data_IF_231954884129
#
_entry.id   IF_231954884129
#
_cell.length_a   1.000
_cell.length_b   1.000
_cell.length_c   1.000
_cell.angle_alpha   90.00
_cell.angle_beta   90.00
_cell.angle_gamma   90.00
#
_symmetry.space_group_name_H-M   'P 1'
#
loop_
_entity.id
_entity.type
_entity.pdbx_description
1 polymer ?
#
# COMPACT_ATOMS: atom_id res chain seq x y z
N UNK A 1 -3.97 5.50 9.91
CA UNK A 1 -3.98 3.89 9.78
C UNK A 1 -4.89 3.44 8.53
N UNK A 2 -4.67 2.47 7.50
CA UNK A 2 -5.24 1.73 6.39
C UNK A 2 -6.22 0.72 6.96
N UNK A 3 -7.50 0.80 6.68
CA UNK A 3 -8.28 -0.84 6.59
C UNK A 3 -7.29 -1.67 6.80
N UNK A 4 -6.34 -2.09 5.74
CA UNK A 4 -5.44 -3.08 5.52
C UNK A 4 -5.13 -3.80 7.50
N UNK A 5 -4.29 -2.70 7.33
CA UNK A 5 -3.25 -2.91 8.73
C UNK A 5 -4.60 -3.33 9.92
N UNK A 6 -5.51 -2.72 10.02
CA UNK A 6 -6.62 -2.52 11.01
C UNK A 6 -6.93 -3.93 11.20
N UNK A 7 -7.17 -4.92 9.82
CA UNK A 7 -7.82 -5.91 9.87
C UNK A 7 -7.30 -7.24 9.91
N UNK A 8 -5.55 -7.17 10.47
CA UNK A 8 -4.97 -8.12 10.29
C UNK A 8 -5.00 -8.39 11.85
N UNK A 9 -4.92 -9.85 12.30
CA UNK A 9 -4.54 -10.81 13.52
C UNK A 9 -2.78 -10.61 14.13
N UNK A 10 -2.34 -10.22 15.06
CA UNK A 10 -0.58 -10.80 15.34
C UNK A 10 -0.34 -11.60 14.23
N UNK A 11 -0.49 -12.59 14.35
CA UNK A 11 0.14 -13.85 13.66
C UNK A 11 0.00 -13.79 11.80
N UNK A 12 -1.58 -13.12 11.53
CA UNK A 12 -1.35 -12.97 10.20
C UNK A 12 -0.41 -11.66 9.89
N UNK A 13 -0.49 -11.01 10.82
CA UNK A 13 0.42 -9.65 10.04
C UNK A 13 1.82 -9.88 10.37
N UNK A 14 2.31 -10.89 10.97
CA UNK A 14 3.76 -11.53 11.13
C UNK A 14 4.09 -12.75 9.50
N UNK A 15 3.14 -13.25 9.30
CA UNK A 15 3.00 -14.08 7.97
C UNK A 15 3.03 -13.20 6.81
N UNK A 16 2.17 -12.04 6.62
CA UNK A 16 2.04 -11.30 5.72
C UNK A 16 3.22 -10.59 5.88
N UNK A 17 3.71 -9.94 6.73
CA UNK A 17 4.97 -9.37 6.51
C UNK A 17 6.37 -9.92 6.17
N UNK A 18 6.12 -11.17 6.32
CA UNK A 18 7.51 -12.25 5.98
C UNK A 18 7.21 -12.82 4.60
N UNK A 19 5.99 -12.68 3.82
CA UNK A 19 5.76 -13.15 2.53
C UNK A 19 6.49 -11.39 1.93
N UNK A 20 5.68 -10.43 1.99
CA UNK A 20 6.40 -9.68 1.42
C UNK A 20 7.90 -9.25 1.57
N UNK A 21 8.26 -9.41 2.44
CA UNK A 21 9.97 -9.44 2.59
C UNK A 21 10.38 -10.63 1.72
N UNK A 22 10.03 -11.61 1.53
CA UNK A 22 10.71 -12.29 0.71
C UNK A 22 10.60 -12.70 -0.50
N UNK A 23 9.45 -12.53 -0.76
CA UNK A 23 8.96 -12.36 -2.68
C UNK A 23 8.49 -11.30 -3.13
N UNK A 24 8.48 -9.93 -2.08
CA UNK A 24 7.93 -8.41 -2.60
C UNK A 24 9.12 -8.14 -3.78
N UNK A 25 8.82 -7.09 -4.32
CA UNK A 25 9.94 -6.76 -5.78
C UNK A 25 10.53 -5.43 -4.27
N UNK A 26 11.96 -5.30 -4.56
CA UNK A 26 12.18 -4.14 -3.34
C UNK A 26 11.83 -2.74 -4.56
N UNK A 27 11.54 -1.58 -4.18
CA UNK A 27 11.55 -0.46 -4.68
C UNK A 27 11.79 0.53 -4.32
N UNK A 28 12.61 1.17 -4.87
CA UNK A 28 12.99 2.54 -3.80
C UNK A 28 12.47 3.91 -4.88
N UNK A 29 11.61 4.74 -4.20
CA UNK A 29 10.78 6.03 -4.33
C UNK A 29 11.78 7.31 -3.68
N UNK A 30 11.38 8.59 -4.53
CA UNK A 30 12.26 9.78 -4.22
C UNK A 30 11.36 10.05 -3.70
N UNK A 31 11.35 11.15 -2.85
CA UNK A 31 10.20 12.20 -2.60
C UNK A 31 9.46 12.75 -3.52
N UNK A 32 8.26 12.64 -3.15
CA UNK A 32 7.13 13.25 -4.27
C UNK A 32 6.63 12.33 -5.07
N UNK A 33 7.43 11.26 -5.40
CA UNK A 33 6.92 10.24 -6.38
C UNK A 33 5.52 9.55 -5.74
N UNK A 34 4.44 9.20 -6.65
CA UNK A 34 3.46 8.55 -6.35
C UNK A 34 3.72 6.44 -6.55
N UNK A 35 2.99 6.25 -5.27
CA UNK A 35 2.96 4.91 -5.49
C UNK A 35 1.44 4.44 -6.06
N UNK A 36 0.82 5.46 -5.71
CA UNK A 36 -0.71 4.84 -6.63
C UNK A 36 -1.39 6.73 -6.93
N UNK A 37 -1.94 6.79 -8.03
CA UNK A 37 -2.80 7.71 -8.17
C UNK A 37 -4.11 8.04 -8.50
N UNK A 38 -4.48 9.57 -7.61
CA UNK A 38 -6.15 9.55 -7.30
C UNK A 38 -7.00 9.31 -9.12
N UNK A 39 -7.71 8.74 -9.26
CA UNK A 39 -8.37 8.24 -10.77
C UNK A 39 -7.63 7.39 -11.39
N UNK A 40 -6.57 6.90 -10.85
CA UNK A 40 -6.08 5.46 -11.44
C UNK A 40 -5.97 4.43 -10.89
N UNK A 41 -6.13 3.39 -11.62
CA UNK A 41 -6.06 1.53 -10.92
C UNK A 41 -4.53 1.34 -10.28
N UNK A 42 -4.54 0.91 -9.34
CA UNK A 42 -3.55 -0.05 -8.90
C UNK A 42 -4.06 -1.23 -8.27
N UNK A 43 -2.96 -2.10 -8.52
CA UNK A 43 -2.84 -3.60 -8.39
C UNK A 43 -1.66 -4.16 -7.43
N UNK A 44 -1.46 -3.04 -6.98
CA UNK A 44 -0.05 -3.57 -6.10
C UNK A 44 -0.16 -2.81 -4.19
N UNK A 45 0.22 -3.91 -3.39
CA UNK A 45 0.15 -3.73 -2.17
C UNK A 45 1.80 -3.74 -1.65
N UNK A 46 2.40 -2.69 -0.79
CA UNK A 46 3.43 -2.93 -0.26
C UNK A 46 3.89 -2.65 1.28
N UNK A 47 4.91 -3.56 1.50
CA UNK A 47 5.51 -3.22 2.98
C UNK A 47 6.48 -2.05 2.71
N UNK A 48 6.24 -1.03 3.81
CA UNK A 48 7.19 -0.02 3.74
C UNK A 48 8.35 -0.45 4.73
N UNK A 49 9.79 -0.43 4.32
CA UNK A 49 11.01 -0.56 4.65
C UNK A 49 11.77 -0.06 5.62
N UNK A 50 11.19 1.55 4.19
CA UNK A 50 11.82 2.57 5.33
C UNK A 50 11.48 3.71 4.29
N UNK A 51 11.28 4.87 5.06
CA UNK A 51 10.78 5.77 4.84
C UNK A 51 9.23 6.40 5.25
N UNK A 52 8.12 7.60 4.54
CA UNK A 52 7.40 7.72 4.62
C UNK A 52 5.71 8.20 3.79
N UNK A 53 5.49 7.44 3.55
CA UNK A 53 3.87 7.59 2.62
C UNK A 53 3.16 8.36 3.25
N UNK A 54 2.00 9.99 2.15
CA UNK A 54 1.00 10.13 2.60
C UNK A 54 -0.72 9.58 1.64
N UNK A 55 -1.96 9.44 2.27
CA UNK A 55 -2.87 9.48 1.78
C UNK A 55 -3.43 10.91 1.33
N UNK A 56 -3.19 11.24 0.51
CA UNK A 56 -3.96 12.51 0.13
C UNK A 56 -5.06 12.80 -0.92
N UNK A 57 -6.20 13.31 -0.93
CA UNK A 57 -7.48 13.05 -1.47
C UNK A 57 -7.44 14.77 -2.49
N UNK A 58 -7.43 14.58 -3.36
CA UNK A 58 -7.78 16.06 -4.25
C UNK A 58 -9.44 16.12 -4.13
N UNK A 59 -9.85 17.19 -3.68
CA UNK A 59 -11.03 17.67 -3.81
C UNK A 59 -11.63 18.27 -5.07
N UNK A 60 -13.11 18.33 -5.34
CA UNK A 60 -14.10 19.20 -6.63
C UNK A 60 -13.24 20.04 -6.62
N UNK A 61 -12.77 20.98 -5.87
CA UNK A 61 -11.85 22.27 -6.22
C UNK A 61 -10.68 22.78 -6.55
N UNK A 62 -10.41 21.03 -6.01
CA UNK A 62 -8.85 21.09 -6.33
C UNK A 62 -7.94 21.34 -5.30
N UNK A 63 -8.41 20.76 -4.18
CA UNK A 63 -7.67 21.06 -2.96
C UNK A 63 -7.34 19.50 -2.77
N UNK A 64 -5.81 19.93 -2.20
CA UNK A 64 -5.42 18.66 -1.43
C UNK A 64 -5.60 18.65 -0.41
N UNK A 65 -5.80 17.07 0.34
CA UNK A 65 -6.16 16.77 1.67
C UNK A 65 -5.67 15.72 2.62
N UNK A 66 -4.75 16.22 3.40
CA UNK A 66 -3.92 14.86 3.72
C UNK A 66 -5.25 14.05 5.42
N UNK A 67 -5.15 12.15 4.16
CA UNK A 67 -6.17 11.45 5.51
C UNK A 67 -5.58 10.42 5.71
N UNK A 68 -4.30 10.16 5.84
CA UNK A 68 -3.35 9.56 6.71
C UNK A 68 -1.58 8.93 6.45
N UNK A 69 -1.36 8.42 7.09
CA UNK A 69 0.28 8.76 6.70
C UNK A 69 0.79 6.56 7.16
N UNK A 70 2.16 6.71 6.42
CA UNK A 70 2.11 5.14 6.48
C UNK A 70 3.70 5.10 7.38
N UNK A 71 4.06 4.44 7.53
CA UNK A 71 5.55 4.68 8.42
C UNK A 71 6.13 3.35 7.88
N UNK A 72 6.97 2.62 8.70
CA UNK A 72 8.33 1.87 8.32
C UNK A 72 7.06 0.41 9.04
N UNK A 73 7.07 -1.14 8.49
CA UNK A 73 6.66 -1.95 9.04
C UNK A 73 5.43 -2.21 9.07
N UNK A 74 4.49 -1.02 8.26
CA UNK A 74 3.06 -0.72 8.08
C UNK A 74 2.91 -0.73 6.24
N UNK A 75 1.70 -1.56 6.18
CA UNK A 75 1.37 -2.15 4.90
C UNK A 75 0.75 -0.58 4.30
N UNK A 76 0.77 -0.84 3.04
CA UNK A 76 0.49 0.63 1.93
C UNK A 76 0.02 -0.30 0.67
N UNK A 77 -1.29 0.06 0.73
CA UNK A 77 -2.62 -0.26 -0.63
C UNK A 77 -3.47 1.18 -0.56
N UNK A 78 -4.03 1.09 -1.69
CA UNK A 78 -5.11 1.77 -2.62
C UNK A 78 -6.15 0.51 -1.78
N UNK A 79 -6.91 0.58 -1.12
CA UNK A 79 -7.71 -0.69 -0.41
C UNK A 79 -8.82 -0.87 -1.54
N UNK A 80 -9.67 0.22 -1.93
CA UNK A 80 -10.68 0.18 -3.01
C UNK A 80 -10.33 -0.19 -4.62
N UNK A 81 -8.81 0.32 -5.25
CA UNK A 81 -8.01 -0.31 -6.16
C UNK A 81 -8.02 -1.79 -6.40
N UNK A 82 -7.19 -1.84 -4.75
CA UNK A 82 -6.70 -3.40 -4.91
C UNK A 82 -7.69 -4.26 -4.98
N UNK A 83 -8.39 -4.09 -4.14
CA UNK A 83 -9.40 -5.18 -3.89
C UNK A 83 -10.68 -5.45 -4.86
N UNK A 84 -11.33 -4.54 -5.12
CA UNK A 84 -12.50 -4.15 -5.65
C UNK A 84 -11.88 -3.44 -7.40
N UNK A 85 -11.33 -3.46 -8.25
CA UNK A 85 -10.79 -3.05 -9.46
C UNK A 85 -11.33 -1.69 -9.58
N UNK A 86 -11.81 -0.53 -8.69
CA UNK A 86 -11.88 0.52 -8.86
C UNK A 86 -10.68 1.63 -8.77
N UNK A 87 -11.04 2.86 -9.62
CA UNK A 87 -9.85 3.86 -9.41
C UNK A 87 -9.61 4.16 -8.61
N UNK A 88 -8.83 4.59 -8.04
CA UNK A 88 -7.72 4.77 -6.65
C UNK A 88 -8.52 6.37 -6.19
N UNK A 89 -8.62 6.24 -5.07
CA UNK A 89 -9.61 7.51 -4.33
C UNK A 89 -8.83 8.44 -3.94
N UNK A 90 -7.53 8.27 -4.11
CA UNK A 90 -6.71 8.82 -3.08
C UNK A 90 -5.19 8.51 -3.92
N UNK A 91 -4.37 10.33 -3.73
CA UNK A 91 -3.22 10.05 -3.90
C UNK A 91 -1.98 8.91 -2.48
N UNK A 92 -1.05 8.00 -3.10
CA UNK A 92 -0.40 7.64 -2.02
C UNK A 92 1.12 8.22 -2.45
N UNK A 93 1.76 9.15 -1.94
CA UNK A 93 2.82 9.54 -2.32
C UNK A 93 4.04 9.65 -0.97
N UNK A 94 5.21 8.99 -2.03
CA UNK A 94 6.46 9.60 -0.88
C UNK A 94 6.65 11.12 0.19
N UNK A 95 6.58 10.84 0.97
CA UNK A 95 6.98 12.32 1.47
C UNK A 95 8.55 12.39 1.79
N UNK A 96 9.43 11.33 1.60
CA UNK A 96 11.06 11.58 1.82
C UNK A 96 11.16 10.02 1.20
N UNK A 97 12.26 10.03 0.93
CA UNK A 97 13.19 9.00 0.16
C UNK A 97 12.38 7.93 0.94
N UNK A 98 12.01 6.33 0.13
CA UNK A 98 11.13 5.48 0.26
C UNK A 98 12.08 3.67 -0.08
N UNK A 99 11.77 2.65 0.62
CA UNK A 99 12.18 1.83 0.38
C UNK A 99 10.52 0.80 0.66
N UNK A 100 10.53 0.21 -0.25
CA UNK A 100 9.02 -0.87 -0.14
C UNK A 100 9.52 -2.05 -0.86
N UNK A 101 8.74 -3.02 -0.27
CA UNK A 101 8.57 -4.75 -0.72
C UNK A 101 7.44 -4.60 -1.60
N UNK A 102 7.07 -4.95 -2.68
CA UNK A 102 5.70 -4.42 -3.63
C UNK A 102 5.31 -5.82 -3.55
N UNK A 103 4.01 -6.46 -4.03
CA UNK A 103 3.50 -7.46 -4.59
C UNK A 103 2.14 -6.90 -5.38
N UNK A 104 1.93 -7.48 -6.12
CA UNK A 104 0.59 -7.25 -7.24
C UNK A 104 -0.60 -8.45 -6.18
N UNK A 105 -1.58 -8.00 -7.31
CA UNK A 105 -2.58 -8.61 -6.53
C UNK A 105 -2.52 -9.86 -6.31
N UNK A 106 -2.24 -10.42 -7.58
CA UNK A 106 -2.55 -12.03 -7.58
C UNK A 106 -1.82 -12.94 -7.07
N UNK A 107 -0.38 -12.43 -6.29
CA UNK A 107 0.51 -12.63 -5.79
C UNK A 107 -0.18 -13.03 -4.09
N UNK A 108 -0.49 -11.57 -4.07
CA UNK A 108 -1.28 -11.58 -2.08
C UNK A 108 -2.32 -12.73 -2.52
N UNK A 109 -3.36 -13.00 -3.65
CA UNK A 109 -4.38 -13.55 -3.24
C UNK A 109 -4.13 -15.18 -3.83
N UNK A 110 -2.72 -15.58 -4.07
CA UNK A 110 -2.08 -16.77 -4.32
C UNK A 110 -1.92 -17.36 -2.67
N UNK A 111 -1.08 -16.23 -2.12
CA UNK A 111 -1.06 -16.20 -0.49
C UNK A 111 -1.88 -16.85 0.25
N UNK A 112 -2.95 -16.28 0.27
CA UNK A 112 -4.14 -16.52 1.17
C UNK A 112 -4.37 -17.43 0.63
N UNK A 113 -4.60 -18.02 -0.53
CA UNK A 113 -5.38 -19.39 -0.68
C UNK A 113 -4.91 -20.42 -0.67
N UNK A 114 -3.61 -20.22 -0.55
CA UNK A 114 -2.58 -21.35 -0.02
C UNK A 114 -1.90 -21.68 1.31
N UNK A 115 -1.91 -20.34 1.96
CA UNK A 115 -1.82 -20.25 3.24
C UNK A 115 -2.95 -20.64 4.67
N UNK A 116 -3.91 -19.90 3.83
CA UNK A 116 -5.13 -19.85 4.71
C UNK A 116 -6.31 -20.64 4.44
N UNK A 117 -6.27 -21.67 3.95
CA UNK A 117 -6.52 -23.37 4.30
C UNK A 117 -6.71 -23.75 4.83
#
# INVERSE_FOLDING_TARGET
MTKFNTYLESNDFDRLKRFFEEHGELQHYRKGNFFARQGEYSSQAALIKDGTFAYTHIDNEGKEHYVGFVFPDEFVADYASFMRHSASQVNIVALKPSTIFSVNRQALHDFYNTDME
#
